data_IF_548756875366
#
_entry.id   IF_548756875366
#
_cell.length_a   1.000
_cell.length_b   1.000
_cell.length_c   1.000
_cell.angle_alpha   90.00
_cell.angle_beta   90.00
_cell.angle_gamma   90.00
#
_symmetry.space_group_name_H-M   'P 1'
#
loop_
_entity.id
_entity.type
_entity.pdbx_description
1 polymer ?
#
# COMPACT_ATOMS: atom_id res chain seq x y z
N UNK A 1 78.49 2.52 -39.54
CA UNK A 1 77.19 3.18 -39.45
C UNK A 1 76.12 2.59 -39.71
N UNK A 2 75.19 2.95 -38.33
CA UNK A 2 73.59 2.30 -38.77
C UNK A 2 72.89 3.47 -38.97
N UNK A 3 71.49 3.45 -39.26
CA UNK A 3 70.07 4.26 -39.79
C UNK A 3 69.44 4.81 -38.22
N UNK A 4 69.25 5.86 -38.44
CA UNK A 4 68.66 6.59 -37.47
C UNK A 4 66.98 6.14 -37.09
N UNK A 5 66.59 5.74 -36.12
CA UNK A 5 65.17 5.25 -35.26
C UNK A 5 64.21 6.47 -35.69
N UNK A 6 63.04 6.52 -36.10
CA UNK A 6 62.05 7.47 -35.97
C UNK A 6 61.15 7.36 -34.52
N UNK A 7 61.52 8.33 -33.81
CA UNK A 7 60.70 8.47 -32.29
C UNK A 7 59.05 8.36 -32.48
N UNK A 8 58.13 7.63 -32.73
CA UNK A 8 56.86 7.46 -32.34
C UNK A 8 56.86 8.43 -31.29
N UNK A 9 55.48 9.31 -31.06
CA UNK A 9 54.57 10.56 -30.31
C UNK A 9 53.48 9.17 -29.64
N UNK A 10 54.50 9.54 -28.22
CA UNK A 10 53.15 8.99 -26.99
C UNK A 10 52.35 9.73 -27.03
N UNK A 11 51.20 9.33 -26.95
CA UNK A 11 49.98 10.31 -26.39
C UNK A 11 49.94 10.73 -25.43
N UNK A 12 49.76 12.09 -24.89
CA UNK A 12 49.81 12.61 -23.87
C UNK A 12 48.74 12.44 -23.18
N UNK A 13 48.69 11.63 -21.97
CA UNK A 13 47.74 10.87 -21.22
C UNK A 13 47.24 12.20 -20.29
N UNK A 14 45.69 12.92 -20.51
CA UNK A 14 45.63 13.97 -19.39
C UNK A 14 45.28 12.95 -18.15
N UNK A 15 45.78 13.78 -16.73
CA UNK A 15 46.25 13.44 -16.04
C UNK A 15 44.88 13.16 -14.85
N UNK A 16 43.96 13.71 -15.36
CA UNK A 16 42.03 13.84 -14.60
C UNK A 16 40.86 12.73 -15.32
N UNK A 17 40.04 12.18 -14.64
CA UNK A 17 39.56 11.28 -15.51
C UNK A 17 38.35 12.08 -15.68
N UNK A 18 37.60 11.57 -17.01
CA UNK A 18 36.59 12.51 -17.19
C UNK A 18 35.34 12.07 -16.09
N UNK A 19 35.06 13.35 -15.33
CA UNK A 19 33.28 13.04 -14.82
C UNK A 19 32.39 12.88 -14.90
N UNK A 20 32.14 13.22 -16.61
CA UNK A 20 31.15 12.74 -17.33
C UNK A 20 30.79 11.31 -17.98
N UNK A 21 32.15 10.62 -18.11
CA UNK A 21 31.76 9.56 -18.79
C UNK A 21 31.67 8.33 -17.09
N UNK A 22 32.46 8.91 -16.09
CA UNK A 22 32.00 8.32 -14.54
C UNK A 22 30.83 8.13 -13.97
N UNK A 23 30.24 9.38 -14.24
CA UNK A 23 28.63 9.59 -13.58
C UNK A 23 27.66 9.63 -14.23
N UNK A 24 27.52 9.51 -15.95
CA UNK A 24 26.38 9.47 -16.80
C UNK A 24 26.90 7.85 -17.75
N UNK A 25 27.90 7.43 -17.49
CA UNK A 25 28.23 6.47 -18.62
C UNK A 25 28.34 6.59 -19.70
N UNK A 26 28.39 8.25 -20.39
CA UNK A 26 28.93 8.81 -21.48
C UNK A 26 29.26 9.53 -21.81
N UNK A 27 29.92 10.44 -22.25
CA UNK A 27 30.76 11.62 -22.42
C UNK A 27 30.24 12.07 -23.91
N UNK A 28 30.03 13.23 -23.89
CA UNK A 28 29.06 14.04 -25.01
C UNK A 28 30.12 14.38 -26.23
N UNK A 29 31.98 14.12 -25.67
CA UNK A 29 33.10 14.51 -26.35
C UNK A 29 33.84 13.86 -26.78
N UNK A 30 33.29 12.17 -26.08
CA UNK A 30 34.14 11.15 -27.33
C UNK A 30 35.41 11.10 -27.25
N UNK A 31 36.22 10.79 -28.13
CA UNK A 31 37.44 10.30 -28.10
C UNK A 31 38.39 11.59 -28.15
N UNK A 32 37.77 12.83 -28.63
CA UNK A 32 38.26 14.05 -28.23
C UNK A 32 38.38 15.06 -27.27
N UNK A 33 37.70 14.10 -26.54
CA UNK A 33 37.90 14.53 -24.35
C UNK A 33 39.19 15.11 -24.14
N UNK A 34 39.13 15.98 -23.49
CA UNK A 34 40.78 16.82 -22.79
C UNK A 34 41.08 15.45 -21.37
N UNK A 35 39.77 14.93 -21.63
CA UNK A 35 39.89 13.73 -19.78
C UNK A 35 40.08 12.56 -20.16
N UNK A 36 40.70 12.00 -18.80
CA UNK A 36 41.03 10.40 -18.90
C UNK A 36 39.81 9.57 -19.24
N UNK A 37 39.32 8.32 -20.26
CA UNK A 37 38.63 7.76 -20.46
C UNK A 37 38.87 6.30 -20.03
N UNK A 38 40.01 6.07 -19.56
CA UNK A 38 40.14 4.86 -19.14
C UNK A 38 39.62 4.11 -18.12
N UNK A 39 38.46 3.40 -18.36
CA UNK A 39 38.36 2.31 -16.96
C UNK A 39 38.62 1.66 -16.32
N UNK A 40 40.21 1.59 -16.12
CA UNK A 40 40.70 0.58 -15.80
C UNK A 40 42.21 1.23 -15.10
N UNK A 41 42.04 2.18 -14.51
CA UNK A 41 43.38 2.78 -13.61
C UNK A 41 42.71 3.19 -11.97
N UNK A 42 41.96 2.02 -11.51
CA UNK A 42 42.08 2.50 -10.08
C UNK A 42 42.50 1.36 -9.30
N UNK A 43 43.03 0.06 -9.93
CA UNK A 43 43.11 -1.05 -9.28
C UNK A 43 44.82 -1.38 -9.66
N UNK A 44 45.89 -0.72 -9.21
CA UNK A 44 47.40 -1.27 -8.84
C UNK A 44 48.09 -0.73 -7.78
N UNK A 45 47.79 -0.45 -6.60
CA UNK A 45 48.88 -0.50 -5.23
C UNK A 45 48.62 -2.19 -4.65
N UNK A 46 50.46 -2.29 -4.45
CA UNK A 46 50.56 -3.68 -3.69
C UNK A 46 49.77 -4.82 -4.18
N UNK A 47 50.53 -5.69 -4.77
CA UNK A 47 50.87 -7.25 -4.63
C UNK A 47 52.22 -7.73 -4.85
N UNK A 48 52.24 -8.55 -3.30
CA UNK A 48 53.03 -9.40 -3.27
C UNK A 48 52.94 -10.43 -2.48
N UNK A 49 52.91 -11.60 -2.93
CA UNK A 49 52.40 -12.98 -1.76
C UNK A 49 51.17 -13.74 -1.46
N UNK A 50 51.31 -15.16 -2.60
CA UNK A 50 51.01 -16.16 -1.63
C UNK A 50 49.74 -17.34 -2.51
N UNK A 51 49.60 -18.19 -2.65
CA UNK A 51 49.04 -18.81 -3.77
C UNK A 51 47.61 -19.06 -4.10
N UNK A 52 47.29 -18.95 -5.12
CA UNK A 52 45.73 -19.99 -4.76
C UNK A 52 44.80 -20.58 -4.00
N UNK A 53 44.08 -19.54 -4.04
CA UNK A 53 42.66 -19.80 -3.65
C UNK A 53 41.65 -19.78 -4.49
N UNK A 54 41.67 -20.46 -5.51
CA UNK A 54 40.52 -20.15 -6.31
C UNK A 54 39.08 -19.66 -5.64
N UNK A 55 39.03 -18.56 -5.47
CA UNK A 55 37.54 -18.27 -4.84
C UNK A 55 36.58 -18.50 -6.08
N UNK A 56 35.68 -18.74 -6.69
CA UNK A 56 34.30 -18.68 -7.50
C UNK A 56 33.93 -17.12 -7.79
N UNK A 57 34.41 -16.47 -8.35
CA UNK A 57 33.13 -14.88 -8.84
C UNK A 57 31.94 -15.33 -8.56
N UNK A 58 31.20 -15.33 -7.43
CA UNK A 58 30.15 -14.72 -7.66
C UNK A 58 30.09 -13.37 -7.50
N UNK A 59 29.04 -13.02 -8.27
CA UNK A 59 27.46 -13.53 -8.66
C UNK A 59 26.98 -12.93 -10.22
N UNK A 60 26.64 -13.70 -10.87
CA UNK A 60 25.60 -13.80 -11.97
C UNK A 60 24.51 -14.78 -10.89
N UNK A 61 24.20 -14.05 -9.59
CA UNK A 61 23.28 -14.59 -9.14
C UNK A 61 22.16 -15.09 -10.29
N UNK A 62 21.20 -15.57 -10.06
CA UNK A 62 19.77 -15.79 -10.65
C UNK A 62 18.98 -14.46 -10.04
N UNK A 63 18.56 -13.86 -11.49
CA UNK A 63 17.61 -12.37 -10.56
C UNK A 63 16.26 -13.26 -9.58
N UNK A 64 16.28 -12.94 -8.61
CA UNK A 64 14.77 -13.20 -7.79
C UNK A 64 14.17 -12.63 -8.79
N UNK A 65 13.37 -12.75 -9.30
CA UNK A 65 12.30 -12.80 -9.89
C UNK A 65 10.74 -11.73 -8.91
N UNK A 66 10.71 -11.97 -7.88
CA UNK A 66 10.01 -11.59 -6.83
C UNK A 66 11.04 -10.05 -6.54
N UNK A 67 12.18 -10.64 -6.05
CA UNK A 67 13.00 -9.30 -5.68
C UNK A 67 13.11 -8.08 -6.38
N UNK A 68 13.08 -8.36 -7.92
CA UNK A 68 12.94 -7.72 -9.59
C UNK A 68 11.34 -7.13 -9.69
N UNK A 69 10.40 -7.82 -9.16
CA UNK A 69 8.99 -6.92 -8.79
C UNK A 69 9.04 -6.14 -7.59
N UNK A 70 9.48 -5.98 -6.50
CA UNK A 70 9.39 -5.61 -5.41
C UNK A 70 10.15 -4.22 -5.39
N UNK A 71 11.48 -4.11 -6.30
CA UNK A 71 12.34 -3.51 -6.73
C UNK A 71 11.90 -1.81 -7.97
N UNK A 72 10.99 -3.04 -8.73
CA UNK A 72 10.28 -2.45 -9.77
C UNK A 72 8.53 -1.50 -9.07
N UNK A 73 8.27 -1.79 -7.98
CA UNK A 73 7.15 -1.33 -7.48
C UNK A 73 7.41 -0.19 -7.01
N UNK A 74 9.06 -0.45 -5.82
CA UNK A 74 9.88 0.87 -5.10
C UNK A 74 10.14 1.93 -6.26
N UNK A 75 10.36 1.62 -7.47
CA UNK A 75 10.61 2.81 -8.87
C UNK A 75 9.62 3.81 -8.81
N UNK A 76 8.54 2.95 -9.06
CA UNK A 76 7.31 3.62 -9.31
C UNK A 76 6.83 5.14 -8.73
N UNK A 77 6.50 6.55 -9.31
CA UNK A 77 5.91 7.71 -8.94
C UNK A 77 4.79 8.12 -9.08
N UNK A 78 3.58 8.05 -7.86
CA UNK A 78 2.77 7.75 -7.91
C UNK A 78 2.18 9.44 -7.74
N UNK A 79 1.26 10.44 -8.08
CA UNK A 79 1.34 11.50 -8.45
C UNK A 79 -0.48 11.19 -8.60
N UNK A 80 -1.56 11.43 -7.44
CA UNK A 80 -2.59 10.69 -7.40
C UNK A 80 -3.62 12.23 -7.70
N UNK A 81 -3.01 13.15 -7.74
CA UNK A 81 -3.61 14.38 -8.06
C UNK A 81 -3.69 15.19 -9.22
N UNK A 82 -3.02 14.18 -10.36
CA UNK A 82 -2.98 14.22 -11.46
C UNK A 82 -4.12 13.06 -11.96
N UNK A 83 -5.29 14.25 -12.57
CA UNK A 83 -6.32 13.15 -13.18
C UNK A 83 -6.14 11.81 -14.42
N UNK A 84 -4.84 11.56 -14.72
CA UNK A 84 -4.77 10.42 -15.69
C UNK A 84 -3.73 9.65 -15.23
N UNK A 85 -2.94 9.88 -13.75
CA UNK A 85 -1.96 9.38 -13.86
C UNK A 85 -2.08 7.81 -13.16
N UNK A 86 -1.46 7.09 -14.44
CA UNK A 86 -1.60 5.68 -14.23
C UNK A 86 -0.56 5.04 -12.74
N UNK A 87 0.49 5.59 -12.45
CA UNK A 87 1.83 4.88 -11.75
C UNK A 87 0.43 4.97 -10.75
N UNK A 88 -0.15 5.82 -10.03
CA UNK A 88 -0.79 5.90 -8.89
C UNK A 88 -1.74 4.13 -8.96
N UNK A 89 -2.43 4.26 -9.81
CA UNK A 89 -2.76 2.63 -10.34
C UNK A 89 -2.05 1.93 -10.05
N UNK A 90 -0.69 1.86 -10.88
CA UNK A 90 -0.12 0.32 -11.07
C UNK A 90 0.67 0.35 -9.53
N UNK A 91 0.82 1.59 -8.76
CA UNK A 91 1.41 1.24 -7.40
C UNK A 91 0.68 0.54 -6.63
N UNK A 92 -0.63 0.49 -6.67
CA UNK A 92 -1.55 0.29 -5.67
C UNK A 92 -1.81 -1.40 -6.39
N UNK A 93 -2.13 -1.29 -7.50
CA UNK A 93 -2.14 -2.75 -7.92
C UNK A 93 -0.86 -4.01 -7.59
N UNK A 94 0.21 -3.24 -8.28
CA UNK A 94 1.56 -4.49 -8.18
C UNK A 94 1.83 -4.59 -6.69
N UNK A 95 1.33 -3.78 -5.43
CA UNK A 95 1.46 -3.96 -4.02
C UNK A 95 0.61 -5.07 -3.37
N UNK A 96 -0.78 -4.85 -4.31
CA UNK A 96 -1.49 -6.21 -3.79
C UNK A 96 -0.86 -7.55 -4.68
N UNK A 97 -0.54 -7.51 -5.78
CA UNK A 97 -0.26 -8.28 -6.39
C UNK A 97 1.28 -9.13 -5.59
N UNK A 98 1.81 -7.85 -5.11
CA UNK A 98 3.13 -8.60 -4.37
C UNK A 98 3.23 -8.72 -2.90
N UNK A 99 1.96 -8.57 -2.34
CA UNK A 99 1.03 -8.98 -0.99
C UNK A 99 0.79 -10.86 -1.16
N UNK A 100 0.08 -11.19 -2.27
CA UNK A 100 -0.73 -11.95 -2.35
C UNK A 100 0.18 -13.14 -2.77
N UNK A 101 2.08 -12.93 -3.44
CA UNK A 101 2.83 -14.02 -3.42
C UNK A 101 3.28 -14.39 -2.28
N UNK A 102 3.77 -13.87 -1.80
CA UNK A 102 4.47 -14.42 -0.23
C UNK A 102 4.53 -13.55 0.91
N UNK A 103 4.21 -14.34 2.02
CA UNK A 103 4.68 -13.14 3.77
C UNK A 103 5.86 -12.29 3.89
N UNK A 104 7.10 -12.37 3.05
CA UNK A 104 7.91 -11.93 3.09
C UNK A 104 7.84 -10.53 2.22
N UNK A 105 7.05 -10.40 1.27
CA UNK A 105 6.92 -9.76 0.04
C UNK A 105 5.83 -8.86 0.93
N UNK A 106 4.68 -9.22 1.05
CA UNK A 106 3.53 -8.43 2.29
C UNK A 106 4.01 -7.90 3.42
N UNK A 107 5.42 -8.53 4.29
CA UNK A 107 5.83 -7.63 4.79
C UNK A 107 6.18 -6.31 4.88
N UNK A 108 6.67 -6.25 3.36
CA UNK A 108 7.72 -5.11 3.06
C UNK A 108 7.25 -4.40 2.25
N UNK A 109 5.90 -5.03 1.56
CA UNK A 109 5.17 -3.57 1.18
C UNK A 109 4.54 -2.69 2.26
N UNK A 110 3.80 -3.41 3.60
CA UNK A 110 3.67 -2.87 4.57
C UNK A 110 4.78 -1.90 4.95
N UNK A 111 5.64 -2.06 4.87
CA UNK A 111 6.80 -1.23 5.87
C UNK A 111 7.21 -0.46 4.80
N UNK A 112 7.33 -0.47 3.54
CA UNK A 112 7.25 0.72 2.65
C UNK A 112 6.24 1.77 2.63
N UNK A 113 4.94 1.17 2.47
CA UNK A 113 4.07 1.91 2.74
C UNK A 113 3.74 3.07 4.04
N UNK A 114 4.11 2.31 5.26
CA UNK A 114 4.23 3.17 6.55
C UNK A 114 5.00 4.22 6.28
N UNK A 115 5.99 4.18 5.16
CA UNK A 115 7.45 5.19 5.15
C UNK A 115 6.55 6.64 5.03
N UNK A 116 7.44 7.73 5.43
CA UNK A 116 6.59 8.95 5.16
C UNK A 116 6.18 9.53 3.70
N UNK A 117 7.00 9.13 2.74
CA UNK A 117 6.80 9.44 1.37
C UNK A 117 5.53 8.88 0.69
N UNK A 118 4.97 7.78 1.46
CA UNK A 118 4.02 7.00 1.08
C UNK A 118 3.21 6.62 1.55
N UNK A 119 3.15 8.02 2.89
CA UNK A 119 2.01 8.25 3.97
C UNK A 119 1.68 9.45 3.10
N UNK A 120 2.22 10.35 2.73
CA UNK A 120 1.86 11.60 1.80
C UNK A 120 1.29 11.27 0.94
N UNK A 121 1.60 9.99 0.08
CA UNK A 121 0.73 9.50 -1.23
C UNK A 121 -0.60 9.01 -0.50
N UNK A 122 -0.72 8.16 0.20
CA UNK A 122 -2.40 7.63 0.91
C UNK A 122 -2.96 8.80 1.06
N UNK A 123 -2.64 9.82 1.65
CA UNK A 123 -3.24 11.02 2.26
C UNK A 123 -3.59 11.90 1.19
N UNK A 124 -2.84 11.54 0.02
CA UNK A 124 -3.34 12.53 -1.26
C UNK A 124 -4.41 11.70 -1.84
N UNK A 125 -4.33 10.78 -1.76
CA UNK A 125 -5.11 9.71 -2.45
C UNK A 125 -6.88 10.11 -1.74
N UNK A 126 -6.50 9.57 -0.59
CA UNK A 126 -8.07 9.93 0.32
C UNK A 126 -8.74 11.19 0.19
N UNK A 127 -8.04 12.27 -0.03
CA UNK A 127 -8.30 13.98 0.33
C UNK A 127 -8.60 14.13 -1.81
N UNK A 128 -8.65 13.22 -2.36
CA UNK A 128 -8.84 13.03 -3.81
C UNK A 128 -10.08 12.79 -4.19
N UNK A 129 -10.43 12.03 -3.20
CA UNK A 129 -11.90 10.85 -3.09
C UNK A 129 -13.12 11.64 -3.57
N UNK A 130 -13.36 12.71 -2.54
CA UNK A 130 -14.26 13.82 -2.76
C UNK A 130 -14.89 14.75 -4.27
N UNK A 131 -13.43 14.79 -4.62
CA UNK A 131 -13.11 15.30 -6.36
C UNK A 131 -13.90 14.54 -7.53
N UNK A 132 -14.01 13.58 -7.69
CA UNK A 132 -14.60 12.65 -8.70
C UNK A 132 -16.26 12.45 -7.96
N UNK A 133 -17.49 12.95 -8.61
CA UNK A 133 -18.28 12.34 -7.90
C UNK A 133 -19.41 11.90 -9.17
N UNK A 134 -18.92 11.58 -10.04
CA UNK A 134 -19.75 11.09 -11.57
C UNK A 134 -18.88 9.39 -11.57
N UNK A 135 -20.65 8.50 -11.40
CA UNK A 135 -20.00 7.11 -11.85
C UNK A 135 -18.87 5.98 -11.82
N UNK A 136 -18.79 6.97 -13.30
CA UNK A 136 -17.34 6.22 -14.09
C UNK A 136 -16.05 6.59 -13.30
N UNK A 137 -16.50 7.93 -12.50
CA UNK A 137 -14.48 8.39 -11.91
C UNK A 137 -14.78 7.93 -10.45
N UNK A 138 -15.84 7.70 -10.22
CA UNK A 138 -16.04 6.78 -8.56
C UNK A 138 -15.35 5.29 -8.95
N UNK A 139 -16.07 4.35 -9.82
CA UNK A 139 -15.51 3.19 -9.95
C UNK A 139 -13.81 3.45 -10.60
N UNK A 140 -13.63 4.40 -11.56
CA UNK A 140 -12.35 4.23 -11.84
C UNK A 140 -11.35 4.76 -10.27
N UNK A 141 -11.78 4.79 -9.30
CA UNK A 141 -11.10 5.60 -7.99
C UNK A 141 -11.14 3.97 -7.24
N UNK A 142 -11.97 3.30 -6.76
CA UNK A 142 -12.46 1.90 -6.86
C UNK A 142 -11.64 1.32 -6.96
N UNK A 143 -11.79 0.75 -8.40
CA UNK A 143 -10.92 -0.38 -8.99
C UNK A 143 -9.16 0.27 -8.79
N UNK A 144 -8.82 1.25 -9.31
CA UNK A 144 -7.57 1.49 -9.53
C UNK A 144 -7.02 1.94 -8.15
N UNK A 145 -7.19 2.12 -7.34
CA UNK A 145 -7.35 2.72 -5.39
C UNK A 145 -7.24 2.04 -4.32
N UNK A 146 -8.42 2.45 -4.22
CA UNK A 146 -9.23 2.28 -3.01
C UNK A 146 -9.35 0.48 -2.70
N UNK A 147 -9.69 -0.17 -3.73
CA UNK A 147 -10.00 -2.00 -3.80
C UNK A 147 -8.88 -2.27 -3.41
N UNK A 148 -7.59 -2.29 -4.57
CA UNK A 148 -6.45 -2.74 -4.19
C UNK A 148 -5.31 -2.69 -2.64
N UNK A 149 -6.15 -0.95 -2.19
CA UNK A 149 -5.40 -0.58 -0.90
C UNK A 149 -6.10 -1.02 0.09
N UNK A 150 -7.59 -1.83 -0.05
CA UNK A 150 -8.19 -2.93 1.09
C UNK A 150 -7.37 -3.77 1.01
N UNK A 151 -7.85 -4.44 0.09
CA UNK A 151 -7.09 -6.24 0.12
C UNK A 151 -5.37 -6.00 0.87
N UNK A 152 -4.55 -5.31 0.47
CA UNK A 152 -3.24 -5.14 0.56
C UNK A 152 -3.06 -4.57 2.78
N UNK A 153 -4.17 -3.87 2.99
CA UNK A 153 -4.15 -3.16 4.38
C UNK A 153 -5.24 -4.65 5.45
N UNK A 154 -5.81 -5.50 4.71
CA UNK A 154 -6.54 -6.70 5.26
C UNK A 154 -5.88 -8.05 5.18
N UNK A 155 -5.13 -7.65 4.20
CA UNK A 155 -3.76 -8.76 3.85
C UNK A 155 -3.62 -10.24 5.34
N UNK A 156 -4.50 -11.22 5.60
CA UNK A 156 -3.92 -11.80 6.51
C UNK A 156 -2.63 -11.77 7.19
N UNK A 157 -1.13 -11.92 6.20
CA UNK A 157 0.19 -11.81 6.47
C UNK A 157 0.43 -10.53 6.79
N UNK A 158 -0.33 -9.36 7.01
CA UNK A 158 0.14 -8.20 7.71
C UNK A 158 -1.12 -7.91 8.23
N UNK A 159 -1.68 -8.12 8.38
CA UNK A 159 -3.11 -7.89 9.99
C UNK A 159 -3.10 -8.95 10.94
N UNK A 160 -2.48 -10.14 11.12
CA UNK A 160 -2.20 -11.20 12.02
C UNK A 160 -0.59 -11.61 11.76
N UNK A 161 0.17 -10.38 11.43
CA UNK A 161 1.41 -10.60 11.49
C UNK A 161 2.05 -9.19 12.82
N UNK A 162 2.64 -10.11 14.00
CA UNK A 162 3.25 -8.99 15.20
C UNK A 162 4.66 -8.83 14.54
N UNK A 163 5.21 -9.11 13.33
CA UNK A 163 6.35 -8.57 13.31
C UNK A 163 6.14 -7.02 12.29
N UNK A 164 5.17 -6.86 12.12
CA UNK A 164 4.86 -5.39 11.33
C UNK A 164 3.90 -5.09 11.59
N UNK A 165 3.29 -4.87 13.48
CA UNK A 165 2.18 -4.38 13.46
C UNK A 165 2.19 -3.63 13.78
N UNK A 166 3.55 -2.51 14.37
CA UNK A 166 3.72 -0.90 14.26
C UNK A 166 3.39 -0.27 12.77
N UNK A 167 3.81 -0.76 11.56
CA UNK A 167 3.74 -0.42 10.52
C UNK A 167 2.71 -0.07 10.07
N UNK A 168 1.67 -1.92 10.50
CA UNK A 168 -0.08 -1.49 9.91
C UNK A 168 -0.50 -0.75 11.01
N UNK A 169 -0.41 -0.61 11.88
CA UNK A 169 -1.06 0.58 13.08
C UNK A 169 -0.58 1.92 12.14
N UNK A 170 0.38 2.03 11.39
CA UNK A 170 1.03 3.60 11.45
C UNK A 170 -0.05 3.42 10.14
N UNK A 171 -0.11 2.82 9.23
CA UNK A 171 -0.99 2.86 8.30
C UNK A 171 -2.37 3.05 8.39
N UNK A 172 -2.79 2.17 9.29
CA UNK A 172 -4.30 2.86 10.29
C UNK A 172 -4.61 4.13 10.62
N UNK A 173 -3.36 4.91 10.88
CA UNK A 173 -3.51 5.71 11.92
C UNK A 173 -3.37 7.15 10.52
N UNK A 174 -3.49 7.12 9.52
CA UNK A 174 -2.77 7.67 8.56
C UNK A 174 -4.11 7.46 7.71
N UNK A 175 -4.88 6.48 7.35
CA UNK A 175 -6.12 6.06 7.11
C UNK A 175 -7.23 7.14 8.03
N UNK A 176 -7.02 6.96 9.31
CA UNK A 176 -7.97 7.83 10.07
C UNK A 176 -7.82 9.74 10.23
N UNK A 177 -6.35 9.71 9.76
CA UNK A 177 -6.14 11.28 10.24
C UNK A 177 -6.69 12.25 11.66
N UNK A 178 -6.72 13.31 11.42
CA UNK A 178 -7.16 14.43 12.70
C UNK A 178 -8.51 14.41 12.66
N UNK A 179 -8.42 13.64 14.08
CA UNK A 179 -10.21 13.94 13.94
C UNK A 179 -11.08 12.94 13.47
N UNK A 180 -10.59 11.83 12.84
CA UNK A 180 -11.26 10.92 12.25
C UNK A 180 -11.37 11.44 10.59
N UNK A 181 -11.49 12.76 10.57
CA UNK A 181 -11.70 13.56 8.96
C UNK A 181 -11.04 12.72 7.62
N UNK A 182 -10.17 11.83 7.75
CA UNK A 182 -9.59 11.17 6.47
C UNK A 182 -10.72 9.95 6.56
N UNK A 183 -10.85 9.10 7.76
CA UNK A 183 -11.68 7.98 7.64
C UNK A 183 -12.84 8.59 6.90
N UNK A 184 -13.46 9.42 7.42
CA UNK A 184 -14.69 9.83 7.05
C UNK A 184 -14.73 10.28 5.40
N UNK A 185 -14.08 10.76 5.06
CA UNK A 185 -14.34 10.92 3.44
C UNK A 185 -13.82 9.26 3.27
N UNK A 186 -13.16 8.71 3.65
CA UNK A 186 -13.08 7.39 2.82
C UNK A 186 -14.12 6.54 2.68
N UNK A 187 -15.61 6.34 3.57
CA UNK A 187 -16.36 6.67 4.06
C UNK A 187 -17.76 6.56 2.94
N UNK A 188 -18.12 8.21 3.24
CA UNK A 188 -18.40 8.86 2.71
C UNK A 188 -18.36 8.34 0.94
N UNK A 189 -16.49 8.31 0.58
CA UNK A 189 -16.74 7.89 -0.93
C UNK A 189 -17.47 5.66 -1.24
N UNK A 190 -16.41 5.23 -0.02
CA UNK A 190 -17.64 3.42 0.00
C UNK A 190 -18.58 3.69 -0.02
N UNK A 191 -19.97 4.51 0.54
CA UNK A 191 -21.08 4.41 0.02
C UNK A 191 -21.53 4.94 -0.13
N UNK A 192 -20.61 6.30 -1.15
CA UNK A 192 -21.54 6.68 -2.40
C UNK A 192 -21.11 4.89 -3.67
N UNK A 193 -20.36 4.37 -3.27
CA UNK A 193 -20.08 3.25 -4.23
C UNK A 193 -21.41 2.81 -4.22
N UNK A 194 -21.47 1.99 -3.22
CA UNK A 194 -22.54 1.30 -2.25
C UNK A 194 -24.00 1.80 -2.77
N UNK A 195 -24.26 3.37 -2.15
CA UNK A 195 -25.59 3.53 -2.82
C UNK A 195 -25.85 4.09 -3.82
N UNK A 196 -25.44 3.74 -4.93
CA UNK A 196 -24.94 4.00 -6.83
C UNK A 196 -24.42 2.54 -7.09
N UNK A 197 -24.45 1.27 -6.64
CA UNK A 197 -24.03 0.27 -7.40
C UNK A 197 -24.88 0.00 -8.40
N UNK A 198 -25.62 0.13 -8.74
CA UNK A 198 -26.39 -0.33 -9.83
C UNK A 198 -26.16 0.71 -11.00
N UNK A 199 -25.44 1.92 -11.17
CA UNK A 199 -25.58 2.63 -11.70
C UNK A 199 -23.48 3.14 -12.07
N UNK A 200 -22.54 2.22 -11.11
CA UNK A 200 -21.46 2.53 -11.62
C UNK A 200 -20.64 0.88 -12.84
N UNK A 201 -20.28 1.91 -13.96
CA UNK A 201 -19.67 0.60 -14.83
C UNK A 201 -18.22 -0.06 -13.99
N UNK A 202 -18.65 -0.90 -13.17
CA UNK A 202 -17.73 -2.22 -12.57
C UNK A 202 -18.07 -3.34 -13.00
N UNK A 203 -17.12 -4.09 -13.38
CA UNK A 203 -17.21 -5.93 -13.34
C UNK A 203 -17.50 -6.53 -12.64
N UNK A 204 -19.69 -6.27 -12.09
CA UNK A 204 -19.99 -6.94 -11.39
C UNK A 204 -19.91 -8.58 -11.10
N UNK A 205 -19.10 -8.97 -12.59
CA UNK A 205 -18.89 -10.58 -12.40
C UNK A 205 -17.75 -11.03 -11.30
N UNK A 206 -17.06 -9.99 -11.04
CA UNK A 206 -15.86 -10.33 -9.69
C UNK A 206 -15.88 -9.25 -8.61
N UNK A 207 -16.76 -8.36 -8.29
CA UNK A 207 -16.74 -7.75 -7.33
C UNK A 207 -18.30 -7.39 -7.13
N UNK A 208 -18.91 -8.06 -5.85
CA UNK A 208 -19.89 -7.53 -5.59
C UNK A 208 -20.10 -6.25 -4.12
N UNK A 209 -21.40 -5.55 -4.26
CA UNK A 209 -21.95 -4.79 -3.09
C UNK A 209 -21.47 -4.75 -2.16
N UNK A 210 -21.96 -5.84 -1.76
CA UNK A 210 -21.47 -7.04 -0.10
C UNK A 210 -20.45 -7.18 -0.12
N UNK A 211 -19.18 -7.28 -1.19
CA UNK A 211 -17.49 -7.11 -0.93
C UNK A 211 -16.93 -5.62 -0.67
N UNK A 212 -17.83 -5.15 -0.99
CA UNK A 212 -17.21 -3.28 -0.77
C UNK A 212 -17.74 -3.56 0.67
N UNK A 213 -18.71 -3.73 1.09
CA UNK A 213 -19.31 -3.41 2.87
C UNK A 213 -18.67 -4.05 3.71
N UNK A 214 -18.19 -5.66 3.06
CA UNK A 214 -16.93 -6.22 3.76
C UNK A 214 -15.99 -5.77 3.99
N UNK A 215 -15.53 -5.44 3.05
CA UNK A 215 -13.83 -4.70 2.81
C UNK A 215 -14.02 -3.56 3.94
N UNK A 216 -14.81 -2.97 3.70
CA UNK A 216 -15.24 -1.54 4.40
C UNK A 216 -15.34 -1.48 6.04
N UNK A 217 -16.34 -2.56 6.02
CA UNK A 217 -16.12 -2.83 8.09
C UNK A 217 -14.85 -3.02 8.09
N UNK A 218 -13.91 -4.52 7.56
CA UNK A 218 -12.89 -4.37 7.92
C UNK A 218 -11.79 -3.33 8.36
N UNK A 219 -11.86 -2.58 7.54
CA UNK A 219 -10.89 -1.90 7.60
C UNK A 219 -11.42 -0.79 9.10
N UNK A 220 -12.62 -0.77 9.03
CA UNK A 220 -13.23 -0.07 10.27
C UNK A 220 -12.92 -0.58 11.42
N UNK A 221 -12.87 -1.87 11.42
CA UNK A 221 -12.50 -2.82 12.36
C UNK A 221 -11.13 -2.87 13.15
N UNK A 222 -10.10 -2.87 11.69
CA UNK A 222 -8.45 -2.73 12.41
C UNK A 222 -8.35 -1.40 12.44
N UNK A 223 -9.24 -0.22 11.84
CA UNK A 223 -8.53 1.16 12.67
C UNK A 223 -9.20 1.48 14.13
N UNK A 224 -10.24 1.20 13.70
CA UNK A 224 -10.73 0.76 15.68
C UNK A 224 -9.75 0.07 16.78
N UNK A 225 -9.13 -0.90 15.75
CA UNK A 225 -8.45 -1.83 16.88
C UNK A 225 -7.02 -1.20 17.31
N UNK A 226 -6.56 -0.26 16.19
CA UNK A 226 -5.63 0.71 16.65
C UNK A 226 -5.51 1.99 17.31
N UNK A 227 -6.99 2.32 17.28
CA UNK A 227 -7.00 3.86 17.22
C UNK A 227 -7.85 3.69 19.11
N UNK A 228 -6.38 3.14 19.93
CA UNK A 228 -7.35 3.44 21.49
C UNK A 228 -8.41 4.74 22.14
N UNK A 229 -7.55 5.49 21.41
CA UNK A 229 -7.82 7.17 22.27
C UNK A 229 -8.69 7.52 21.86
N UNK A 230 -9.38 7.32 20.19
CA UNK A 230 -10.28 8.09 19.83
C UNK A 230 -11.84 7.23 19.54
N UNK A 231 -12.24 6.43 20.87
CA UNK A 231 -13.30 5.61 20.92
C UNK A 231 -14.35 6.58 21.27
N UNK A 232 -14.58 7.92 21.37
CA UNK A 232 -14.87 8.82 21.68
C UNK A 232 -16.04 9.40 20.45
N UNK A 233 -15.26 9.13 19.48
CA UNK A 233 -15.41 9.78 18.08
C UNK A 233 -17.02 10.38 17.64
N UNK A 234 -17.39 10.74 17.22
CA UNK A 234 -19.05 10.87 16.86
C UNK A 234 -18.94 9.98 15.36
N UNK A 235 -17.77 10.56 14.33
CA UNK A 235 -18.05 9.99 13.13
C UNK A 235 -17.43 8.25 13.65
N UNK A 236 -17.47 7.49 14.09
CA UNK A 236 -17.31 6.12 14.31
C UNK A 236 -18.55 5.44 14.45
N UNK A 237 -19.57 6.24 15.19
CA UNK A 237 -20.61 6.26 15.74
C UNK A 237 -21.84 6.13 14.71
N UNK A 238 -21.49 6.96 13.59
CA UNK A 238 -22.45 7.07 12.29
C UNK A 238 -21.92 6.17 11.11
N UNK A 239 -20.39 6.21 10.94
CA UNK A 239 -19.87 5.31 9.93
C UNK A 239 -20.67 3.42 10.03
N UNK A 240 -20.57 3.41 11.45
CA UNK A 240 -20.95 2.02 12.19
C UNK A 240 -22.40 1.79 11.79
N UNK A 241 -23.44 3.12 11.88
CA UNK A 241 -25.06 2.80 11.96
C UNK A 241 -24.96 2.97 10.30
N UNK A 242 -24.28 3.87 9.52
CA UNK A 242 -24.14 4.23 7.87
C UNK A 242 -24.01 2.38 7.45
N UNK A 243 -22.94 2.02 7.83
CA UNK A 243 -22.59 0.22 7.40
C UNK A 243 -23.67 -0.44 7.60
N UNK A 244 -24.21 -0.55 8.72
CA UNK A 244 -25.07 -1.50 9.44
C UNK A 244 -26.74 -1.46 8.51
N UNK A 245 -27.22 -0.06 8.40
CA UNK A 245 -28.30 0.46 7.42
C UNK A 245 -28.00 -0.18 5.82
N UNK A 246 -26.86 -0.46 5.24
CA UNK A 246 -26.44 -0.58 4.16
C UNK A 246 -26.36 -1.91 4.17
N UNK A 247 -25.90 -2.52 4.92
CA UNK A 247 -25.75 -3.82 4.90
C UNK A 247 -27.18 -4.58 5.40
N UNK A 248 -28.02 -4.00 6.22
CA UNK A 248 -29.53 -4.28 5.82
C UNK A 248 -30.36 -4.21 4.78
N UNK A 249 -29.82 -3.17 4.30
CA UNK A 249 -30.68 -2.75 2.46
C UNK A 249 -29.70 -3.82 1.33
N UNK A 250 -28.68 -4.21 1.00
CA UNK A 250 -27.96 -4.35 -0.04
C UNK A 250 -27.69 -6.25 0.70
N UNK A 251 -27.57 -6.47 1.70
CA UNK A 251 -27.08 -7.68 2.17
C UNK A 251 -27.83 -8.80 2.02
N UNK A 252 -27.62 -9.73 1.18
CA UNK A 252 -28.78 -11.02 1.31
C UNK A 252 -28.56 -11.70 2.44
N UNK A 253 -30.31 -11.94 2.86
CA UNK A 253 -30.30 -12.78 4.29
C UNK A 253 -30.36 -14.36 3.83
N UNK A 254 -29.34 -14.42 2.62
CA UNK A 254 -29.03 -16.31 2.23
C UNK A 254 -27.54 -16.42 2.98
N UNK A 255 -26.66 -15.50 4.28
CA UNK A 255 -25.82 -16.07 4.12
C UNK A 255 -24.33 -16.07 3.50
N UNK A 256 -24.58 -15.29 2.77
CA UNK A 256 -23.39 -15.03 2.05
C UNK A 256 -22.33 -15.13 2.35
N UNK A 257 -21.53 -14.98 1.99
CA UNK A 257 -19.80 -14.66 2.63
C UNK A 257 -19.42 -13.38 3.02
N UNK A 258 -20.21 -12.46 2.26
CA UNK A 258 -19.52 -11.44 2.42
C UNK A 258 -20.07 -10.50 3.62
N UNK A 259 -21.74 -11.12 3.36
CA UNK A 259 -22.86 -10.39 4.18
C UNK A 259 -22.28 -10.69 5.83
N UNK A 260 -21.92 -11.93 6.25
CA UNK A 260 -21.61 -12.74 6.94
C UNK A 260 -20.09 -11.69 8.13
N UNK A 261 -19.00 -11.96 6.71
CA UNK A 261 -18.16 -11.15 7.40
C UNK A 261 -18.21 -9.90 7.51
N UNK A 262 -19.02 -8.85 7.01
CA UNK A 262 -18.96 -7.88 7.20
C UNK A 262 -20.51 -7.81 8.88
N UNK A 263 -21.25 -8.12 8.63
CA UNK A 263 -22.03 -8.34 10.22
C UNK A 263 -20.78 -8.46 11.43
N UNK A 264 -19.85 -9.97 11.12
CA UNK A 264 -19.02 -9.58 12.32
C UNK A 264 -18.09 -8.88 12.77
N UNK A 265 -17.48 -8.04 11.80
CA UNK A 265 -16.94 -6.90 12.10
C UNK A 265 -17.46 -5.38 12.48
N UNK A 266 -18.97 -5.73 11.74
CA UNK A 266 -20.09 -4.57 12.52
C UNK A 266 -19.96 -4.60 13.98
N UNK A 267 -20.19 -6.02 14.47
CA UNK A 267 -20.37 -6.41 16.06
C UNK A 267 -18.99 -6.16 16.81
N UNK A 268 -18.41 -6.50 16.59
CA UNK A 268 -16.91 -5.88 16.42
C UNK A 268 -16.59 -4.71 17.17
N UNK A 269 -17.06 -3.89 16.06
CA UNK A 269 -16.10 -2.58 16.05
C UNK A 269 -17.40 -2.27 17.15
N UNK A 270 -19.48 -2.61 17.21
CA UNK A 270 -19.85 -2.11 18.61
C UNK A 270 -19.78 -2.23 19.64
N UNK A 271 -19.27 -3.55 19.73
CA UNK A 271 -18.80 -3.83 21.38
C UNK A 271 -17.69 -2.97 21.49
N UNK A 272 -16.30 -2.87 20.31
CA UNK A 272 -15.82 -1.56 20.97
C UNK A 272 -16.11 -0.42 21.41
N UNK A 273 -17.10 -0.02 20.72
CA UNK A 273 -17.77 1.79 21.14
C UNK A 273 -18.48 1.80 21.98
N UNK A 274 -19.44 0.81 22.88
CA UNK A 274 -19.73 0.76 23.64
C UNK A 274 -21.05 0.84 23.06
N UNK A 275 -21.68 0.32 21.94
CA UNK A 275 -22.97 0.44 21.26
C UNK A 275 -23.57 -0.57 21.20
N UNK A 276 -24.31 -0.53 22.35
CA UNK A 276 -25.61 -1.72 22.89
C UNK A 276 -25.31 -2.35 24.49
N UNK A 277 -24.48 -1.07 25.48
CA UNK A 277 -24.66 -1.32 26.96
C UNK A 277 -26.00 -0.59 27.52
N UNK A 278 -26.42 -0.08 26.65
CA UNK A 278 -27.58 0.99 26.93
C UNK A 278 -28.84 0.06 26.70
N UNK A 279 -28.79 -0.86 26.81
CA UNK A 279 -30.51 -2.02 26.86
C UNK A 279 -30.94 -1.85 28.37
N UNK A 280 -31.80 -1.00 28.49
CA UNK A 280 -32.39 -1.40 30.30
C UNK A 280 -33.04 -2.70 30.03
N UNK A 281 -31.91 -3.70 31.47
CA UNK A 281 -32.56 -5.03 31.65
C UNK A 281 -33.88 -4.77 31.35
N UNK A 282 -34.36 -5.75 30.81
CA UNK A 282 -36.10 -6.04 30.68
C UNK A 282 -36.28 -6.32 32.26
N UNK A 283 -37.57 -6.11 32.08
CA UNK A 283 -38.53 -5.53 33.40
C UNK A 283 -38.44 -7.08 34.00
N UNK A 284 -38.11 -7.74 34.45
CA UNK A 284 -38.64 -8.77 35.33
C UNK A 284 -39.49 -8.34 35.94
N UNK A 285 -40.66 -8.26 35.41
CA UNK A 285 -42.57 -8.41 35.69
C UNK A 285 -42.57 -9.39 36.37
N UNK A 286 -42.28 -9.53 37.68
CA UNK A 286 -42.59 -10.84 38.45
C UNK A 286 -43.91 -10.58 38.92
N UNK A 287 -44.78 -11.43 37.81
CA UNK A 287 -46.00 -12.10 38.17
C UNK A 287 -46.06 -12.81 39.09
N UNK A 288 -46.08 -12.38 40.20
CA UNK A 288 -46.81 -13.52 41.29
C UNK A 288 -47.98 -13.31 41.74
N UNK A 289 -49.20 -13.07 40.77
CA UNK A 289 -50.82 -13.50 41.23
C UNK A 289 -50.92 -14.71 41.82
N UNK A 290 -51.52 -15.26 43.33
CA UNK A 290 -51.67 -16.79 43.85
C UNK A 290 -52.04 -16.59 45.14
N UNK A 291 -52.95 -17.19 45.44
CA UNK A 291 -53.39 -18.41 46.70
C UNK A 291 -53.21 -17.15 48.39
N UNK A 292 -54.27 -16.51 48.98
CA UNK A 292 -55.42 -17.09 50.00
C UNK A 292 -54.67 -18.22 50.41
N UNK A 293 -54.93 -17.71 52.22
CA UNK A 293 -55.46 -18.17 52.90
C UNK A 293 -55.26 -17.09 53.94
#
# INVERSE_FOLDING_TARGET
MAPRMVSGRRPYQAANPCRFLLKTGGCRFGSSCKFSHDQSAQDNVHRNGQPSGSRPSSSSQPSDPEREKLETWRRLRPAPNLAGDRQTASYFHMAADLVDEDVSLAQQVIRDMASERRLLLLKDVLEGLSQNKTPTGMAMLWESRIFPLFRIILHPDIVDSIVVEQETATVYRALLGIDATRLKRLYDFVFGIVDHWSELPLDTTETTCTEVLSLGCGVLAKVIDTSTTNIVNAHFKSICGDSQMRLDAFGNQKEDFHTIQASKYLERVRRRLGIGQSLPEASHASASSGAMA
#
